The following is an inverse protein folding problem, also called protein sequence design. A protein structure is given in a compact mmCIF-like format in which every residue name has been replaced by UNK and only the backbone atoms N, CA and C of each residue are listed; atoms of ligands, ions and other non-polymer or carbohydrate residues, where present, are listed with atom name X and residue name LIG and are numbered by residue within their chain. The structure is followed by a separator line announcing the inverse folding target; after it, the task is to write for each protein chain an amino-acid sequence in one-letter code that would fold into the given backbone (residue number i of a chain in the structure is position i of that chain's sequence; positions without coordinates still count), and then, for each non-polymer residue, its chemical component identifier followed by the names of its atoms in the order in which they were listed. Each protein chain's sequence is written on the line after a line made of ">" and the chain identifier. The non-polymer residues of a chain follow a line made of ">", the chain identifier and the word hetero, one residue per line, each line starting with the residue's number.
data_IF_088983980043
#
_entry.id   IF_088983980043
#
_cell.length_a   1.000
_cell.length_b   1.000
_cell.length_c   1.000
_cell.angle_alpha   90.00
_cell.angle_beta   90.00
_cell.angle_gamma   90.00
#
_symmetry.space_group_name_H-M   'P 1'
#
loop_
_entity.id
_entity.type
_entity.pdbx_description
1 polymer ?
#
# COMPACT_ATOMS: atom_id res chain seq x y z
N UNK A 1 -1.02 7.48 2.15
CA UNK A 1 -2.04 8.16 3.15
C UNK A 1 -2.34 9.07 2.80
N UNK A 2 -3.56 10.12 3.04
CA UNK A 2 -3.83 11.29 2.91
C UNK A 2 -3.13 11.80 3.91
N UNK A 3 -2.92 13.39 4.05
CA UNK A 3 -2.01 13.97 5.47
C UNK A 3 -3.49 14.42 5.84
N UNK A 4 -3.57 14.42 7.40
CA UNK A 4 -4.78 14.77 8.44
C UNK A 4 -5.03 16.59 8.56
N UNK A 5 -3.80 17.08 7.26
CA UNK A 5 -4.00 18.25 7.37
C UNK A 5 -4.85 18.44 6.30
N UNK A 6 -4.65 17.98 4.74
CA UNK A 6 -5.47 17.61 4.45
C UNK A 6 -7.11 17.32 4.32
N UNK A 7 -7.39 16.74 5.36
CA UNK A 7 -8.31 16.04 5.70
C UNK A 7 -9.55 17.04 6.94
N UNK A 8 -8.34 18.01 7.30
CA UNK A 8 -9.13 18.65 8.40
C UNK A 8 -9.10 20.05 7.61
N UNK A 9 -8.50 20.82 6.50
CA UNK A 9 -8.93 21.65 6.02
C UNK A 9 -9.61 21.82 4.43
N UNK A 10 -9.89 20.40 3.96
CA UNK A 10 -10.59 20.00 2.36
C UNK A 10 -11.28 18.91 2.89
N UNK A 11 -12.48 18.57 3.94
CA UNK A 11 -13.06 17.17 4.30
C UNK A 11 -14.32 17.21 2.71
N UNK A 12 -14.58 18.42 2.38
CA UNK A 12 -15.16 17.90 1.00
C UNK A 12 -14.66 17.18 0.06
N UNK A 13 -13.57 17.87 -0.25
CA UNK A 13 -12.54 17.32 -1.56
C UNK A 13 -12.35 15.69 -1.52
N UNK A 14 -12.09 15.09 0.11
CA UNK A 14 -11.66 13.81 0.50
C UNK A 14 -13.00 13.00 0.25
N UNK A 15 -13.98 13.32 0.64
CA UNK A 15 -15.49 12.98 0.82
C UNK A 15 -16.05 13.15 -0.98
N UNK A 16 -15.77 13.82 -1.93
CA UNK A 16 -15.65 13.65 -3.08
C UNK A 16 -14.81 13.08 -3.89
N UNK A 17 -13.86 12.88 -3.78
CA UNK A 17 -12.39 11.85 -4.21
C UNK A 17 -13.41 10.57 -3.54
N UNK A 18 -13.12 10.03 -2.54
CA UNK A 18 -14.07 9.05 -2.40
C UNK A 18 -15.45 8.55 -3.04
N UNK A 19 -16.01 9.00 -3.17
CA UNK A 19 -17.23 9.23 -3.82
C UNK A 19 -17.45 8.70 -5.17
N UNK A 20 -16.28 9.42 -6.30
CA UNK A 20 -15.93 9.56 -6.93
C UNK A 20 -15.61 7.65 -7.68
N UNK A 21 -14.84 7.38 -6.64
CA UNK A 21 -14.16 5.58 -6.91
C UNK A 21 -15.27 5.09 -6.24
N UNK A 22 -16.43 5.05 -6.04
CA UNK A 22 -17.40 4.54 -5.38
C UNK A 22 -17.30 3.70 -4.35
N UNK A 23 -16.62 4.48 -3.13
CA UNK A 23 -15.82 4.26 -1.62
C UNK A 23 -16.74 5.28 -0.71
N UNK A 24 -17.31 5.05 0.13
CA UNK A 24 -18.27 5.44 1.33
C UNK A 24 -17.47 5.49 2.51
N UNK A 25 -16.38 6.66 2.69
CA UNK A 25 -15.86 6.63 3.75
C UNK A 25 -16.46 7.62 5.21
N UNK A 26 -16.60 7.68 6.33
CA UNK A 26 -16.84 8.24 7.60
C UNK A 26 -15.76 9.27 7.75
N UNK A 27 -15.63 10.14 7.10
CA UNK A 27 -14.60 11.51 7.24
C UNK A 27 -15.19 12.51 8.48
N UNK A 28 -16.44 12.53 8.43
CA UNK A 28 -16.97 13.00 10.19
C UNK A 28 -16.61 12.10 11.17
N UNK A 29 -15.99 10.77 11.56
CA UNK A 29 -16.54 9.66 12.15
C UNK A 29 -14.42 10.17 12.48
N UNK A 30 -13.87 10.34 11.47
CA UNK A 30 -12.05 10.33 11.34
C UNK A 30 -12.22 11.97 11.86
N UNK A 31 -12.18 12.72 11.56
CA UNK A 31 -12.41 14.37 12.37
C UNK A 31 -12.41 14.30 13.69
N UNK A 32 -13.84 13.37 14.13
CA UNK A 32 -14.24 13.54 15.82
C UNK A 32 -13.01 12.49 16.30
N UNK A 33 -12.74 11.77 16.02
CA UNK A 33 -11.29 10.69 16.12
C UNK A 33 -10.30 11.73 16.67
N UNK A 34 -9.71 12.25 15.95
CA UNK A 34 -8.66 13.34 15.66
C UNK A 34 -8.70 14.24 16.46
N UNK A 35 -10.07 15.10 16.85
CA UNK A 35 -10.15 15.96 17.85
C UNK A 35 -10.14 15.29 18.83
N UNK A 36 -10.82 13.76 19.48
CA UNK A 36 -10.42 13.61 20.75
C UNK A 36 -9.13 13.05 20.65
N UNK A 37 -8.02 13.03 20.07
CA UNK A 37 -6.57 12.74 19.84
C UNK A 37 -6.14 13.99 20.44
N UNK A 38 -6.19 15.36 19.66
CA UNK A 38 -5.84 16.24 20.11
C UNK A 38 -5.83 17.06 21.53
N UNK A 39 -7.65 16.45 21.76
CA UNK A 39 -7.72 16.69 23.00
C UNK A 39 -7.01 15.91 24.05
N UNK A 40 -6.98 14.95 24.12
CA UNK A 40 -6.18 13.80 24.88
C UNK A 40 -4.20 14.54 25.13
N UNK A 41 -3.90 14.56 23.60
CA UNK A 41 -2.69 15.35 23.95
C UNK A 41 -2.17 16.22 24.73
N UNK A 42 -3.41 17.81 24.78
CA UNK A 42 -3.87 18.61 25.27
C UNK A 42 -3.90 18.83 26.53
N UNK A 43 -4.35 17.79 27.28
CA UNK A 43 -4.43 17.40 28.38
C UNK A 43 -3.56 16.66 29.22
N UNK A 44 -2.84 15.48 28.69
CA UNK A 44 -1.60 15.28 28.91
C UNK A 44 -0.71 16.16 29.43
N UNK A 45 -0.47 17.24 27.99
CA UNK A 45 0.50 18.25 28.50
C UNK A 45 0.45 18.82 29.59
N UNK A 46 -1.29 19.61 29.69
CA UNK A 46 -1.49 20.40 30.82
C UNK A 46 -1.12 19.66 32.03
N UNK A 47 -1.51 18.39 32.32
CA UNK A 47 -1.11 17.63 33.42
C UNK A 47 0.27 17.51 33.47
N UNK A 48 1.47 17.39 32.93
CA UNK A 48 2.97 17.26 32.41
C UNK A 48 3.22 18.54 33.05
N UNK A 49 2.88 19.89 32.87
CA UNK A 49 2.97 20.79 32.87
C UNK A 49 2.81 21.15 34.68
N UNK A 50 1.27 21.04 35.25
CA UNK A 50 1.07 21.04 36.25
C UNK A 50 1.98 20.35 37.34
N UNK A 51 2.21 18.53 36.97
CA UNK A 51 3.17 17.98 37.70
C UNK A 51 4.31 18.49 38.01
N UNK A 52 5.12 19.34 36.54
CA UNK A 52 6.13 19.95 37.20
C UNK A 52 6.45 21.05 37.87
N UNK A 53 5.80 22.08 37.39
CA UNK A 53 5.42 22.90 38.97
C UNK A 53 5.52 22.87 39.99
N UNK A 54 4.52 22.12 40.46
CA UNK A 54 4.06 21.52 41.74
C UNK A 54 5.10 20.44 42.22
N UNK A 55 6.28 19.98 40.95
CA UNK A 55 7.57 19.25 41.71
C UNK A 55 8.31 20.29 42.33
N UNK A 56 8.74 21.13 42.03
CA UNK A 56 9.38 22.53 41.90
C UNK A 56 8.41 23.20 43.48
N UNK A 57 7.63 23.24 43.50
CA UNK A 57 7.00 24.20 44.89
C UNK A 57 7.11 22.88 46.00
N UNK A 58 7.19 21.46 45.93
CA UNK A 58 7.13 20.66 46.58
C UNK A 58 8.40 20.33 46.78
N UNK A 59 9.48 20.69 46.48
CA UNK A 59 11.02 21.25 46.59
C UNK A 59 11.20 22.15 47.52
N UNK A 60 10.59 23.05 47.69
CA UNK A 60 10.74 24.65 48.09
C UNK A 60 10.25 24.17 49.37
N UNK A 61 8.86 23.95 49.42
CA UNK A 61 8.10 23.61 50.76
C UNK A 61 8.78 22.26 51.88
N UNK A 62 9.57 21.80 51.19
CA UNK A 62 10.30 20.71 52.05
C UNK A 62 11.32 20.94 52.56
N UNK A 63 12.45 22.10 51.56
CA UNK A 63 13.37 23.26 52.14
C UNK A 63 12.80 23.93 53.26
N UNK A 64 12.08 24.72 53.21
CA UNK A 64 11.57 25.14 54.24
C UNK A 64 10.44 24.06 55.87
N UNK A 65 10.95 23.05 55.76
CA UNK A 65 10.50 22.56 56.59
C UNK A 65 8.61 22.21 57.20
N UNK A 66 8.11 22.48 56.10
CA UNK A 66 6.47 22.06 56.03
C UNK A 66 6.39 20.95 55.27
N UNK A 67 4.63 20.50 56.03
CA UNK A 67 4.23 19.20 55.58
C UNK A 67 4.19 19.33 53.96
N UNK A 68 4.25 18.15 53.20
CA UNK A 68 3.91 18.21 51.74
C UNK A 68 3.02 17.11 51.32
N UNK A 69 2.82 16.60 52.16
CA UNK A 69 2.09 15.09 52.14
C UNK A 69 0.41 15.32 51.20
N UNK A 70 0.01 15.91 51.18
CA UNK A 70 -1.17 16.21 50.50
C UNK A 70 -0.95 16.88 48.90
N UNK A 71 0.12 17.62 48.81
CA UNK A 71 0.99 17.77 47.79
C UNK A 71 1.65 16.54 46.61
N UNK A 72 2.31 15.74 47.96
CA UNK A 72 2.72 14.26 46.94
C UNK A 72 1.26 13.28 46.51
N UNK A 73 0.40 13.55 47.36
CA UNK A 73 -0.62 12.58 46.84
C UNK A 73 -1.59 12.91 45.76
N UNK A 74 -1.47 14.71 45.44
CA UNK A 74 -2.37 15.36 44.28
C UNK A 74 -1.32 14.37 43.38
N UNK A 75 -0.34 14.85 43.73
CA UNK A 75 1.31 14.42 42.49
C UNK A 75 0.98 13.02 41.65
N UNK A 76 0.72 12.25 42.85
CA UNK A 76 0.25 10.75 42.48
C UNK A 76 -0.30 10.89 41.64
N UNK A 77 -1.50 11.31 42.06
CA UNK A 77 -2.77 11.10 41.04
C UNK A 77 -2.82 11.45 39.94
N UNK A 78 -2.50 12.99 39.47
CA UNK A 78 -1.70 13.45 38.54
C UNK A 78 -0.91 12.40 37.67
N UNK A 79 0.08 11.75 38.00
CA UNK A 79 0.85 10.65 37.62
C UNK A 79 0.03 9.84 37.17
N UNK A 80 -1.14 8.83 37.93
CA UNK A 80 -2.20 7.91 37.79
C UNK A 80 -3.10 8.64 36.28
N UNK A 81 -3.40 9.53 35.96
CA UNK A 81 -4.19 10.04 35.45
C UNK A 81 -3.24 10.11 33.56
N UNK A 82 -1.99 10.77 34.25
CA UNK A 82 -1.33 11.12 32.73
C UNK A 82 -1.19 9.22 32.24
N UNK A 83 -1.10 8.38 32.78
CA UNK A 83 -0.49 7.31 32.78
C UNK A 83 -1.63 6.48 31.89
N UNK A 84 -3.05 6.70 32.32
CA UNK A 84 -4.36 6.51 31.77
C UNK A 84 -4.42 7.30 30.59
N UNK A 85 -3.91 8.43 30.30
CA UNK A 85 -4.57 9.60 29.49
C UNK A 85 -3.30 8.58 27.85
N UNK A 86 -2.30 8.79 28.70
CA UNK A 86 -1.05 7.74 27.44
C UNK A 86 -1.45 7.10 26.65
N UNK A 87 -2.41 5.96 28.16
CA UNK A 87 -2.88 4.23 27.60
C UNK A 87 -3.59 4.65 26.22
N UNK A 88 -5.04 5.93 26.67
CA UNK A 88 -5.99 6.21 25.86
C UNK A 88 -5.83 6.97 24.59
N UNK A 89 -4.57 7.59 24.80
CA UNK A 89 -3.99 8.19 23.29
C UNK A 89 -3.29 7.59 22.29
N UNK A 90 -3.02 6.38 22.97
CA UNK A 90 -2.06 4.80 22.12
C UNK A 90 -3.27 4.47 21.24
N UNK A 91 -4.28 4.05 21.95
CA UNK A 91 -5.68 3.11 21.53
C UNK A 91 -6.19 4.19 20.70
N UNK A 92 -6.67 5.36 21.05
CA UNK A 92 -6.74 6.72 20.10
C UNK A 92 -6.21 6.51 18.52
N UNK A 93 -4.73 6.93 18.61
CA UNK A 93 -3.70 6.99 17.54
C UNK A 93 -4.02 5.59 16.11
N UNK A 94 -4.15 4.03 17.34
CA UNK A 94 -4.11 3.11 16.47
C UNK A 94 -5.81 3.44 15.53
N UNK A 95 -6.45 3.37 16.53
CA UNK A 95 -7.86 3.29 15.95
C UNK A 95 -8.13 4.37 14.34
N UNK A 96 -7.50 5.46 14.93
CA UNK A 96 -7.10 6.89 13.67
C UNK A 96 -6.35 6.38 12.15
N UNK A 97 -4.98 5.60 12.90
CA UNK A 97 -4.60 5.11 11.62
C UNK A 97 -4.72 4.32 10.78
N UNK A 98 -5.96 2.96 11.33
CA UNK A 98 -6.32 2.01 10.80
C UNK A 98 -7.55 2.74 10.09
N UNK A 99 -8.52 3.56 10.66
CA UNK A 99 -9.56 4.54 9.29
C UNK A 99 -8.65 5.11 8.21
N UNK A 100 -7.49 5.60 8.83
CA UNK A 100 -7.00 6.46 7.34
C UNK A 100 -6.26 5.35 6.14
N UNK A 101 -5.90 4.32 6.88
CA UNK A 101 -5.49 3.73 5.68
C UNK A 101 -6.30 3.03 4.74
N UNK A 102 -7.62 2.93 5.17
CA UNK A 102 -9.06 2.79 4.29
C UNK A 102 -9.25 4.27 3.46
N UNK A 103 -8.43 5.29 3.42
CA UNK A 103 -9.37 6.36 2.76
C UNK A 103 -8.70 6.71 1.30
N UNK A 104 -9.11 6.10 0.13
CA UNK A 104 -8.06 5.99 -1.04
C UNK A 104 -7.82 7.86 -1.32
N UNK A 105 -6.67 7.29 -2.26
CA UNK A 105 -6.38 8.75 -2.73
C UNK A 105 -7.50 9.30 -3.55
N UNK A 106 -6.86 11.20 -3.58
CA UNK A 106 -7.72 11.52 -4.13
C UNK A 106 -7.75 11.54 -5.99
N UNK A 107 -8.48 11.07 -6.76
CA UNK A 107 -8.61 11.18 -8.07
C UNK A 107 -8.16 12.91 -8.61
N UNK A 108 -7.37 12.79 -9.52
CA UNK A 108 -6.53 14.21 -10.27
C UNK A 108 -8.25 14.42 -11.19
N UNK A 109 -8.27 15.78 -11.30
CA UNK A 109 -9.21 16.45 -11.59
C UNK A 109 -9.26 16.43 -13.24
N UNK A 110 -7.96 15.82 -13.79
CA UNK A 110 -8.19 15.07 -15.24
C UNK A 110 -8.91 13.69 -15.57
N UNK A 111 -9.16 13.09 -14.49
CA UNK A 111 -9.73 11.74 -14.38
C UNK A 111 -11.72 11.87 -14.81
N UNK A 112 -11.84 11.32 -15.87
CA UNK A 112 -13.24 10.77 -16.31
C UNK A 112 -13.88 10.40 -14.95
N UNK A 113 -15.19 10.99 -15.01
CA UNK A 113 -16.14 10.29 -13.57
C UNK A 113 -16.98 9.02 -14.34
N UNK A 114 -16.93 8.40 -13.62
CA UNK A 114 -17.38 7.04 -13.90
C UNK A 114 -17.84 5.79 -12.64
N UNK A 115 -18.82 4.74 -13.22
CA UNK A 115 -18.91 4.25 -11.92
C UNK A 115 -18.42 2.48 -12.12
N UNK A 116 -18.17 2.13 -13.26
CA UNK A 116 -17.56 1.30 -13.72
C UNK A 116 -16.44 1.13 -15.21
N UNK A 117 -15.69 0.17 -15.63
CA UNK A 117 -14.95 -0.04 -16.95
C UNK A 117 -15.54 0.94 -18.32
N UNK A 118 -17.29 0.88 -17.87
CA UNK A 118 -17.31 1.10 -19.60
C UNK A 118 -17.58 2.71 -20.02
N UNK A 119 -17.33 3.64 -18.49
CA UNK A 119 -17.34 4.95 -18.92
C UNK A 119 -15.65 5.30 -19.52
N UNK A 120 -14.66 4.52 -19.09
CA UNK A 120 -13.07 4.48 -19.90
C UNK A 120 -13.24 5.19 -20.90
N UNK A 121 -12.88 6.15 -20.97
CA UNK A 121 -12.44 7.14 -22.42
C UNK A 121 -11.37 6.30 -23.34
N UNK A 122 -11.27 5.95 -24.18
CA UNK A 122 -10.52 5.66 -25.57
C UNK A 122 -9.35 6.90 -25.87
N UNK A 123 -8.32 6.91 -24.70
CA UNK A 123 -7.06 8.18 -25.74
C UNK A 123 -6.43 8.10 -26.98
N UNK A 124 -5.91 6.57 -27.47
CA UNK A 124 -5.25 6.76 -28.12
C UNK A 124 -5.22 5.04 -28.66
N UNK A 125 -4.85 5.15 -29.96
CA UNK A 125 -4.80 3.47 -30.77
C UNK A 125 -3.65 3.86 -31.50
N UNK A 126 -2.50 2.44 -31.45
CA UNK A 126 -1.40 2.40 -32.52
C UNK A 126 -1.78 1.09 -33.23
N UNK A 127 -1.51 1.50 -34.55
CA UNK A 127 -1.70 0.79 -35.66
C UNK A 127 -2.58 0.35 -36.05
N UNK A 128 -2.73 -0.72 -36.97
CA UNK A 128 -4.15 -1.42 -36.99
C UNK A 128 -4.03 -2.97 -36.49
N UNK A 129 -5.39 -3.44 -36.27
CA UNK A 129 -5.25 -4.49 -35.83
C UNK A 129 -5.43 -5.93 -37.06
N UNK A 130 -4.83 -6.69 -37.12
CA UNK A 130 -4.38 -7.31 -38.14
C UNK A 130 -5.73 -8.27 -39.07
N UNK A 131 -5.60 -8.49 -39.96
CA UNK A 131 -6.88 -8.63 -40.75
C UNK A 131 -6.78 -10.43 -40.91
N UNK A 132 -6.50 -11.49 -40.46
CA UNK A 132 -6.65 -12.92 -40.78
C UNK A 132 -7.69 -13.32 -41.97
N UNK A 133 -7.47 -14.17 -42.91
CA UNK A 133 -8.33 -14.75 -44.00
C UNK A 133 -8.57 -16.72 -43.42
N UNK A 134 -7.64 -16.52 -42.52
CA UNK A 134 -8.09 -17.76 -41.02
C UNK A 134 -8.91 -17.45 -39.74
N UNK A 135 -9.22 -18.61 -39.16
CA UNK A 135 -10.30 -18.29 -37.68
C UNK A 135 -8.72 -18.55 -37.07
N UNK A 136 -8.75 -16.75 -36.43
CA UNK A 136 -7.21 -17.00 -35.35
C UNK A 136 -7.76 -17.98 -34.23
N UNK A 137 -6.80 -18.81 -33.83
CA UNK A 137 -7.27 -20.02 -32.78
C UNK A 137 -6.87 -18.92 -31.07
N UNK A 138 -7.51 -19.68 -30.07
CA UNK A 138 -6.94 -18.65 -28.99
C UNK A 138 -5.63 -19.11 -28.42
N UNK A 139 -4.85 -18.18 -27.50
CA UNK A 139 -3.51 -18.43 -27.21
C UNK A 139 -3.19 -19.28 -26.54
N UNK A 140 -4.09 -20.31 -25.74
CA UNK A 140 -3.93 -22.12 -25.23
C UNK A 140 -3.88 -23.11 -26.20
N UNK A 141 -5.10 -22.71 -27.15
CA UNK A 141 -4.79 -23.93 -28.28
C UNK A 141 -3.37 -23.94 -29.21
N UNK A 142 -2.66 -22.38 -29.44
CA UNK A 142 -1.64 -22.49 -29.81
C UNK A 142 -0.93 -22.60 -29.03
N UNK A 143 -0.63 -22.32 -27.52
CA UNK A 143 0.42 -22.57 -27.02
C UNK A 143 0.66 -24.38 -26.70
N UNK A 144 -0.58 -25.12 -25.99
CA UNK A 144 -0.67 -26.24 -26.41
C UNK A 144 -0.35 -27.63 -27.49
N UNK A 145 -0.36 -26.76 -28.75
CA UNK A 145 -0.40 -27.59 -30.19
C UNK A 145 1.01 -27.31 -30.66
N UNK A 146 1.92 -26.44 -29.81
CA UNK A 146 3.16 -26.04 -29.97
C UNK A 146 4.04 -26.56 -28.60
N UNK A 147 3.29 -27.42 -27.66
CA UNK A 147 4.07 -27.90 -26.70
C UNK A 147 4.83 -26.61 -25.79
N UNK A 148 4.22 -25.69 -25.62
CA UNK A 148 4.69 -23.80 -25.26
C UNK A 148 4.39 -24.08 -23.35
N UNK A 149 3.41 -24.46 -23.31
CA UNK A 149 2.81 -24.01 -22.29
C UNK A 149 1.88 -25.36 -21.50
N UNK A 150 1.84 -25.68 -20.79
CA UNK A 150 0.94 -26.84 -19.97
C UNK A 150 0.29 -26.80 -18.56
N UNK A 151 -0.68 -26.31 -18.88
CA UNK A 151 -1.86 -26.23 -18.22
C UNK A 151 -2.29 -27.19 -16.93
N UNK A 152 -2.11 -28.30 -17.25
CA UNK A 152 -2.67 -29.32 -16.95
C UNK A 152 -1.37 -29.84 -16.11
N UNK A 153 -0.60 -29.80 -16.09
CA UNK A 153 1.18 -30.39 -15.56
C UNK A 153 1.73 -29.27 -14.64
N UNK A 154 0.95 -27.72 -14.56
CA UNK A 154 1.29 -26.95 -13.68
C UNK A 154 0.17 -27.14 -12.74
N UNK A 155 -1.22 -27.46 -12.81
CA UNK A 155 -2.24 -27.53 -11.79
C UNK A 155 -1.45 -29.36 -11.02
N UNK A 156 -1.04 -30.46 -11.55
CA UNK A 156 -0.73 -30.78 -10.65
C UNK A 156 0.53 -30.55 -9.62
N UNK A 157 1.31 -29.47 -10.21
CA UNK A 157 2.08 -28.86 -9.34
C UNK A 157 1.97 -28.03 -8.11
N UNK A 158 0.66 -27.15 -8.24
CA UNK A 158 0.79 -25.99 -7.47
C UNK A 158 -1.01 -25.93 -7.63
N UNK A 159 -1.37 -26.95 -8.17
CA UNK A 159 -3.67 -26.41 -8.16
C UNK A 159 -3.57 -25.50 -9.22
N UNK A 160 -4.90 -25.47 -9.64
CA UNK A 160 -5.13 -24.41 -10.74
C UNK A 160 -4.84 -22.71 -10.81
N UNK A 161 -4.49 -22.38 -12.26
CA UNK A 161 -4.05 -20.88 -12.21
C UNK A 161 -2.13 -20.32 -12.02
N UNK A 162 -1.79 -22.06 -12.39
CA UNK A 162 -0.16 -21.78 -12.91
C UNK A 162 0.76 -22.39 -13.39
N UNK A 163 0.75 -21.87 -14.23
CA UNK A 163 1.02 -21.95 -15.76
C UNK A 163 3.02 -22.88 -15.50
N UNK A 164 2.98 -24.23 -16.24
CA UNK A 164 4.18 -24.75 -16.76
C UNK A 164 4.39 -24.35 -18.22
N UNK A 165 5.42 -23.36 -18.14
CA UNK A 165 6.10 -23.07 -19.74
C UNK A 165 6.89 -24.04 -19.64
N UNK A 166 6.83 -24.76 -21.21
CA UNK A 166 7.92 -25.60 -21.66
C UNK A 166 8.93 -25.33 -23.07
N UNK A 167 9.44 -25.89 -22.81
CA UNK A 167 10.33 -25.83 -24.18
C UNK A 167 11.17 -24.71 -24.73
N UNK A 168 10.24 -24.03 -26.09
CA UNK A 168 10.36 -22.88 -26.56
C UNK A 168 9.94 -21.79 -26.01
N UNK A 169 8.79 -22.14 -25.30
CA UNK A 169 7.89 -21.13 -24.23
C UNK A 169 8.52 -20.27 -22.89
N UNK A 170 9.16 -21.61 -22.69
CA UNK A 170 9.97 -21.11 -21.49
C UNK A 170 11.25 -19.66 -22.11
N UNK A 171 11.60 -20.47 -23.12
CA UNK A 171 12.46 -19.86 -23.73
C UNK A 171 11.91 -18.25 -24.05
N UNK A 172 10.86 -18.45 -24.49
CA UNK A 172 10.35 -16.92 -25.18
C UNK A 172 10.15 -16.35 -23.97
N UNK A 173 9.13 -16.83 -22.53
CA UNK A 173 8.80 -15.92 -21.48
C UNK A 173 10.51 -15.12 -20.94
N UNK A 174 11.54 -16.07 -20.98
CA UNK A 174 12.96 -15.59 -20.38
C UNK A 174 13.24 -14.19 -21.63
N UNK A 175 13.00 -14.23 -23.12
CA UNK A 175 13.46 -13.54 -24.12
C UNK A 175 12.53 -12.28 -23.42
N UNK A 176 11.54 -12.32 -23.64
CA UNK A 176 10.73 -11.10 -23.13
C UNK A 176 10.62 -10.35 -22.16
N UNK A 177 11.49 -11.15 -21.12
CA UNK A 177 11.85 -10.74 -19.54
C UNK A 177 13.30 -9.81 -19.54
N UNK A 178 13.96 -10.26 -20.80
CA UNK A 178 15.22 -9.03 -21.11
C UNK A 178 14.74 -8.51 -22.02
N UNK A 179 14.30 -8.47 -22.93
CA UNK A 179 14.00 -7.85 -23.83
C UNK A 179 13.53 -6.41 -23.01
N UNK A 180 12.38 -6.45 -22.07
CA UNK A 180 11.78 -5.22 -21.90
C UNK A 180 13.03 -4.83 -20.82
N UNK A 181 13.63 -5.61 -19.93
CA UNK A 181 14.48 -5.04 -19.18
C UNK A 181 15.86 -4.08 -19.86
N UNK A 182 16.27 -4.57 -21.39
CA UNK A 182 17.02 -3.88 -22.09
C UNK A 182 16.28 -2.61 -22.47
N UNK A 183 15.34 -2.69 -22.90
CA UNK A 183 14.41 -1.65 -23.39
C UNK A 183 14.75 -0.31 -22.60
N UNK A 184 14.34 -0.96 -21.06
CA UNK A 184 13.80 0.11 -20.23
C UNK A 184 15.44 0.57 -19.76
N UNK A 185 16.50 -0.03 -19.21
CA UNK A 185 18.15 0.35 -18.95
C UNK A 185 18.05 1.11 -20.11
N UNK A 186 17.99 1.21 -21.50
CA UNK A 186 18.28 2.30 -22.46
C UNK A 186 17.65 3.51 -22.48
N UNK A 187 16.66 3.50 -21.79
CA UNK A 187 15.90 4.86 -21.58
C UNK A 187 16.04 5.54 -20.22
N UNK A 188 17.10 5.30 -19.20
CA UNK A 188 17.98 5.47 -18.06
C UNK A 188 17.01 5.32 -16.83
N UNK A 189 16.38 4.12 -17.23
CA UNK A 189 16.05 3.40 -15.70
C UNK A 189 17.29 2.13 -15.23
N UNK A 190 17.56 2.49 -14.18
CA UNK A 190 18.30 1.30 -13.39
C UNK A 190 17.41 0.24 -12.77
N UNK A 191 18.28 -0.71 -12.85
CA UNK A 191 17.69 -2.16 -13.13
C UNK A 191 18.21 -2.28 -11.35
N UNK A 192 17.05 -2.89 -10.74
CA UNK A 192 17.33 -3.30 -9.57
C UNK A 192 16.28 -4.85 -9.42
N UNK A 193 16.88 -5.62 -8.36
CA UNK A 193 16.44 -7.05 -8.36
C UNK A 193 15.99 -7.20 -6.78
N UNK A 194 14.92 -6.96 -6.38
CA UNK A 194 14.39 -7.11 -4.84
C UNK A 194 13.90 -8.45 -4.36
N UNK A 195 13.74 -8.56 -3.41
CA UNK A 195 12.77 -9.26 -2.60
C UNK A 195 11.77 -9.86 -3.20
N UNK A 196 11.38 -11.06 -3.07
CA UNK A 196 9.80 -11.35 -3.74
C UNK A 196 8.60 -11.55 -2.48
N UNK A 197 9.49 -11.74 -1.15
CA UNK A 197 8.90 -11.48 0.05
C UNK A 197 8.79 -10.17 0.87
N UNK A 198 7.89 -9.77 1.58
CA UNK A 198 8.04 -8.70 2.15
C UNK A 198 7.12 -8.52 3.16
N UNK A 199 7.52 -7.39 4.17
CA UNK A 199 7.37 -7.24 5.36
C UNK A 199 5.62 -6.82 5.27
N UNK A 200 4.73 -6.75 6.05
CA UNK A 200 3.67 -6.26 6.32
C UNK A 200 3.81 -4.83 6.24
N UNK A 201 4.55 -3.87 6.65
CA UNK A 201 4.90 -2.37 6.34
C UNK A 201 4.97 -1.82 4.74
N UNK A 202 5.94 -3.15 3.76
CA UNK A 202 5.42 -2.55 2.67
C UNK A 202 4.24 -2.67 2.12
N UNK A 203 3.73 -3.63 2.11
CA UNK A 203 2.19 -3.84 1.47
C UNK A 203 1.08 -2.58 2.06
N UNK A 204 1.61 -2.39 2.93
CA UNK A 204 1.06 -0.55 3.63
C UNK A 204 1.06 -0.11 2.94
N UNK A 205 2.73 0.29 3.01
CA UNK A 205 2.42 1.58 2.44
C UNK A 205 2.67 1.84 0.51
N UNK A 206 2.56 0.92 0.36
CA UNK A 206 2.24 0.73 -1.68
C UNK A 206 0.44 0.42 -1.50
N UNK A 207 -0.40 0.22 -0.52
CA UNK A 207 -1.80 0.31 -0.19
C UNK A 207 -2.31 -0.57 -0.35
N UNK A 208 -1.78 -1.89 -0.85
CA UNK A 208 -2.52 -3.22 -0.42
C UNK A 208 -2.39 -3.70 0.70
N UNK A 209 -2.13 -3.78 1.47
CA UNK A 209 -2.97 -3.65 3.00
C UNK A 209 -2.93 -2.14 3.20
N UNK A 210 -4.68 -2.59 4.26
CA UNK A 210 -4.85 -3.54 4.72
C UNK A 210 -6.23 -4.52 3.72
N UNK A 211 -6.51 -3.43 2.71
CA UNK A 211 -7.57 -3.46 1.54
C UNK A 211 -7.52 -4.68 1.17
N UNK A 212 -6.48 -4.90 0.20
CA UNK A 212 -6.00 -6.61 -0.15
C UNK A 212 -5.63 -7.39 0.13
N UNK A 213 -5.74 -7.10 1.45
CA UNK A 213 -5.23 -8.89 2.47
C UNK A 213 -5.53 -9.88 1.55
N UNK A 214 -6.87 -10.16 1.67
CA UNK A 214 -7.38 -11.44 1.11
C UNK A 214 -7.11 -11.71 -0.20
N UNK A 215 -6.40 -10.94 -1.13
CA UNK A 215 -5.82 -11.04 -2.51
C UNK A 215 -3.98 -11.48 -2.51
N UNK A 216 -3.98 -11.16 -1.56
CA UNK A 216 -2.37 -11.46 -0.78
C UNK A 216 -1.95 -13.09 -0.70
N UNK A 217 -1.19 -13.46 -1.02
CA UNK A 217 -0.67 -14.68 -0.12
C UNK A 217 1.07 -14.87 0.99
N UNK A 218 0.37 -14.32 2.12
CA UNK A 218 0.96 -14.63 3.61
C UNK A 218 1.64 -15.84 3.33
N UNK A 219 2.59 -15.48 4.94
CA UNK A 219 3.68 -16.72 5.15
C UNK A 219 3.46 -16.13 6.46
N UNK A 220 2.42 -16.95 7.33
CA UNK A 220 1.86 -16.48 8.82
C UNK A 220 2.95 -16.56 9.82
N UNK A 221 3.77 -17.54 9.71
CA UNK A 221 4.68 -18.07 10.57
C UNK A 221 6.00 -16.95 10.55
N UNK A 222 6.02 -15.77 9.99
CA UNK A 222 7.06 -14.99 9.74
C UNK A 222 6.10 -13.57 9.86
N UNK A 223 5.44 -13.38 9.68
CA UNK A 223 3.92 -12.44 9.41
C UNK A 223 4.68 -11.75 7.91
N UNK A 224 5.07 -12.39 6.88
CA UNK A 224 5.49 -11.89 5.81
C UNK A 224 4.76 -12.32 4.51
N UNK A 225 4.99 -11.56 3.54
CA UNK A 225 3.93 -11.59 2.47
C UNK A 225 4.47 -11.68 1.11
N UNK A 226 4.07 -12.74 0.08
CA UNK A 226 4.48 -12.60 -1.30
C UNK A 226 4.36 -11.50 -2.36
N UNK A 227 5.36 -10.74 -2.91
CA UNK A 227 4.86 -9.55 -3.53
C UNK A 227 3.70 -9.80 -4.90
N UNK A 228 2.68 -8.99 -4.90
CA UNK A 228 1.83 -8.94 -5.94
C UNK A 228 2.04 -8.49 -7.36
N UNK A 229 3.11 -7.63 -7.02
CA UNK A 229 4.28 -7.00 -7.81
C UNK A 229 5.50 -6.62 -6.89
N UNK A 230 6.34 -6.30 -8.24
CA UNK A 230 7.92 -5.24 -7.62
C UNK A 230 7.45 -3.96 -7.58
N UNK A 231 6.72 -3.80 -7.56
CA UNK A 231 5.77 -1.98 -7.27
C UNK A 231 6.19 -2.33 -5.95
N UNK A 232 5.73 -3.16 -5.20
CA UNK A 232 5.96 -3.23 -3.55
C UNK A 232 7.27 -2.85 -2.72
N UNK A 233 8.07 -4.07 -2.91
CA UNK A 233 9.33 -3.67 -2.63
C UNK A 233 10.17 -2.69 -3.11
N UNK A 234 10.05 -2.04 -4.57
CA UNK A 234 10.74 -1.10 -5.28
C UNK A 234 10.73 0.06 -4.83
N UNK A 235 9.18 0.19 -4.42
CA UNK A 235 8.62 1.37 -3.81
C UNK A 235 9.30 1.84 -2.24
N UNK A 236 9.48 0.75 -2.17
CA UNK A 236 10.07 0.95 -0.60
C UNK A 236 11.39 0.35 -0.45
N UNK A 237 12.22 0.60 -1.08
CA UNK A 237 13.84 1.13 -1.47
C UNK A 237 13.97 2.21 -0.53
N UNK A 238 13.79 3.36 -0.80
CA UNK A 238 13.80 4.77 0.06
C UNK A 238 12.65 4.71 1.23
N UNK A 239 12.06 3.67 1.87
CA UNK A 239 11.22 4.01 2.75
C UNK A 239 12.20 4.62 4.25
N UNK A 240 11.38 5.24 4.79
CA UNK A 240 12.26 6.20 5.94
C UNK A 240 13.66 6.96 5.68
N UNK A 241 13.65 7.34 4.25
CA UNK A 241 14.85 8.23 3.67
C UNK A 241 14.23 9.57 2.91
N UNK A 242 15.67 10.16 4.11
CA UNK A 242 15.26 11.81 2.76
C UNK A 242 16.20 11.91 1.70
N UNK A 243 15.40 11.55 0.57
CA UNK A 243 16.81 11.86 -0.76
C UNK A 243 16.90 13.30 -1.22
N UNK A 244 17.74 13.56 -1.87
CA UNK A 244 18.45 14.49 -2.07
C UNK A 244 17.37 15.37 -4.01
N UNK A 245 17.38 16.45 -3.57
CA UNK A 245 16.30 16.95 -4.69
C UNK A 245 16.39 16.57 -5.61
N UNK A 246 18.52 16.92 -5.79
CA UNK A 246 19.65 16.71 -6.77
C UNK A 246 19.32 15.25 -7.63
N UNK A 247 18.76 14.60 -6.83
CA UNK A 247 18.96 12.94 -7.15
C UNK A 247 17.42 12.65 -8.17
N UNK A 248 16.49 13.22 -7.78
CA UNK A 248 15.18 13.21 -8.89
C UNK A 248 15.94 13.50 -9.83
N UNK A 249 14.75 12.56 -11.07
CA UNK A 249 13.73 12.02 -10.76
C UNK A 249 15.15 10.49 -10.77
N UNK A 250 14.36 9.84 -9.81
CA UNK A 250 15.12 8.29 -9.52
C UNK A 250 14.59 7.17 -10.13
N UNK A 251 14.77 6.69 -11.63
CA UNK A 251 13.71 5.50 -12.04
C UNK A 251 14.23 4.48 -11.88
N UNK A 252 13.62 2.88 -11.17
CA UNK A 252 14.07 1.88 -11.32
C UNK A 252 13.05 0.74 -11.93
N UNK A 253 13.66 0.13 -12.57
CA UNK A 253 13.13 -1.27 -13.08
C UNK A 253 13.36 -2.45 -13.01
N UNK A 254 12.44 -2.96 -12.35
CA UNK A 254 12.44 -4.81 -11.63
C UNK A 254 11.71 -5.34 -12.44
N UNK A 255 12.11 -6.94 -12.60
CA UNK A 255 12.08 -8.11 -12.90
C UNK A 255 10.93 -8.84 -11.79
N UNK A 256 10.16 -9.07 -11.65
CA UNK A 256 10.09 -10.26 -10.64
C UNK A 256 8.79 -11.22 -10.81
N UNK A 257 8.37 -12.57 -10.35
CA UNK A 257 7.62 -13.01 -10.67
C UNK A 257 6.57 -12.24 -9.19
N UNK A 258 4.98 -12.38 -9.80
CA UNK A 258 3.91 -11.32 -9.26
C UNK A 258 3.06 -12.56 -8.89
N UNK A 259 2.44 -12.71 -7.12
CA UNK A 259 1.78 -13.38 -6.76
C UNK A 259 0.50 -13.04 -6.43
N UNK A 260 -1.07 -13.66 -6.79
CA UNK A 260 -2.44 -13.11 -6.37
C UNK A 260 -2.98 -13.95 -6.31
N UNK A 261 -3.78 -14.12 -4.92
CA UNK A 261 -4.84 -15.01 -4.90
C UNK A 261 -6.14 -15.29 -5.77
N UNK A 262 -6.25 -13.72 -6.71
CA UNK A 262 -7.42 -13.39 -7.39
C UNK A 262 -8.66 -13.77 -6.79
N UNK A 263 -8.84 -13.49 -5.23
CA UNK A 263 -9.96 -13.51 -4.37
C UNK A 263 -11.57 -12.60 -4.90
N UNK A 264 -12.01 -13.58 -5.20
CA UNK A 264 -13.46 -12.97 -5.43
C UNK A 264 -13.44 -13.34 -7.46
N UNK A 265 -12.67 -13.78 -7.98
CA UNK A 265 -12.78 -14.30 -9.82
C UNK A 265 -13.20 -15.09 -9.88
N UNK A 266 -14.07 -16.07 -9.05
CA UNK A 266 -15.39 -16.86 -9.01
C UNK A 266 -15.95 -16.47 -10.31
N UNK A 267 -15.96 -17.42 -11.59
CA UNK A 267 -16.68 -16.94 -12.71
C UNK A 267 -16.56 -16.16 -13.96
N UNK A 268 -15.33 -15.06 -13.88
CA UNK A 268 -14.38 -14.47 -14.47
C UNK A 268 -13.45 -15.03 -15.02
N UNK A 269 -13.20 -14.69 -16.55
CA UNK A 269 -12.74 -14.90 -17.13
C UNK A 269 -11.04 -15.70 -16.59
N UNK A 270 -11.09 -16.96 -16.54
CA UNK A 270 -10.35 -18.10 -15.30
C UNK A 270 -9.72 -18.53 -17.04
N UNK A 271 -9.60 -18.59 -18.22
CA UNK A 271 -9.62 -19.66 -18.81
C UNK A 271 -8.24 -19.23 -19.39
N UNK A 272 -6.87 -19.53 -19.48
CA UNK A 272 -5.94 -19.20 -19.99
C UNK A 272 -4.35 -18.37 -19.04
N UNK A 273 -3.86 -17.46 -19.44
CA UNK A 273 -2.84 -16.79 -18.97
C UNK A 273 -2.71 -15.19 -18.91
N UNK A 274 -4.71 -15.08 -18.93
CA UNK A 274 -4.95 -13.94 -18.85
C UNK A 274 -5.07 -13.04 -17.22
N UNK A 275 -5.56 -14.54 -16.70
CA UNK A 275 -5.81 -14.59 -15.06
C UNK A 275 -5.35 -15.87 -14.29
N UNK A 276 -3.84 -15.51 -13.47
CA UNK A 276 -3.18 -16.80 -12.79
C UNK A 276 -2.64 -15.80 -11.72
N UNK A 277 -2.33 -17.33 -10.50
CA UNK A 277 -2.18 -17.16 -9.53
C UNK A 277 -0.14 -16.49 -9.09
N UNK A 278 0.60 -16.83 -10.34
CA UNK A 278 1.85 -16.70 -10.30
C UNK A 278 2.02 -15.94 -12.23
N UNK A 279 2.49 -15.01 -12.24
CA UNK A 279 3.07 -14.60 -13.43
C UNK A 279 4.07 -13.81 -13.43
N UNK A 280 4.71 -13.01 -14.89
CA UNK A 280 6.05 -12.61 -14.84
C UNK A 280 5.76 -11.10 -15.01
N UNK A 281 6.62 -9.94 -14.37
CA UNK A 281 6.03 -8.51 -14.83
C UNK A 281 7.81 -8.03 -14.75
N UNK A 282 7.66 -6.87 -15.66
CA UNK A 282 8.45 -5.84 -15.44
C UNK A 282 8.19 -4.79 -15.02
N UNK A 283 8.81 -4.39 -14.37
CA UNK A 283 7.74 -2.85 -13.34
C UNK A 283 9.12 -1.84 -13.64
N UNK A 284 8.32 -0.87 -13.82
CA UNK A 284 8.53 0.69 -13.67
C UNK A 284 8.18 1.33 -12.63
N UNK A 285 9.18 1.99 -11.67
CA UNK A 285 9.05 2.85 -10.33
C UNK A 285 9.74 4.35 -10.65
N UNK A 286 9.11 5.41 -9.95
CA UNK A 286 9.59 6.36 -10.33
C UNK A 286 9.44 7.20 -9.07
N UNK A 287 10.75 7.80 -8.41
CA UNK A 287 10.63 8.99 -7.99
C UNK A 287 10.36 9.95 -8.16
N UNK A 288 9.85 11.26 -8.18
CA UNK A 288 10.16 12.72 -8.87
C UNK A 288 9.41 13.66 -7.68
N UNK A 289 9.70 14.63 -8.61
CA UNK A 289 9.17 15.74 -7.64
C UNK A 289 7.83 16.21 -7.86
N UNK A 290 7.20 16.33 -6.65
CA UNK A 290 5.63 16.80 -6.77
C UNK A 290 4.62 17.50 -7.65
N UNK A 291 5.64 18.14 -8.71
CA UNK A 291 5.28 19.53 -9.64
C UNK A 291 5.16 18.62 -10.91
#
# INVERSE_FOLDING_TARGET
>A
MLSLQTIRDHPEIVVQGAANKGEKIDIKGILALDGKVRKIIKDVEDLKAKRNRSSEEISKLKRGGMDVSELISEMQNVANQIKKLDGDLAAKREELHEKLMWIPNIPHQSVPLGDDESANEHIRSWREKPKFDFEPLPHLEITTKLDLLDMERGAVISGSGFPLYTGQGAILERALINFMLDHHLKRGYREVRTPFITLRQAAEATGQLPKLEDDMYSIEQDDLFLIPTAEVPVTNIHRDEILAEEDLPIPYVAYSPCFRREAGSYGRETRGLLRVHQFNKVELVKFVKPE
#
